data_IF_525105275480
#
_entry.id   IF_525105275480
#
_cell.length_a   1.000
_cell.length_b   1.000
_cell.length_c   1.000
_cell.angle_alpha   90.00
_cell.angle_beta   90.00
_cell.angle_gamma   90.00
#
_symmetry.space_group_name_H-M   'P 1'
#
loop_
_entity.id
_entity.type
_entity.pdbx_description
1 polymer ?
#
# COMPACT_ATOMS: atom_id res chain seq x y z
N UNK A 1 0.07 36.62 64.90
CA UNK A 1 -1.25 36.02 64.98
C UNK A 1 -2.32 35.71 64.22
N UNK A 2 -2.43 34.80 63.31
CA UNK A 2 -3.98 33.74 63.90
C UNK A 2 -3.43 32.42 62.84
N UNK A 3 -4.02 31.81 63.42
CA UNK A 3 -4.10 30.33 63.40
C UNK A 3 -4.59 30.32 62.04
N UNK A 4 -4.74 29.18 61.19
CA UNK A 4 -5.79 28.41 60.44
C UNK A 4 -5.92 27.08 60.01
N UNK A 5 -6.33 26.38 60.25
CA UNK A 5 -7.02 25.26 60.89
C UNK A 5 -7.09 24.51 59.58
N UNK A 6 -6.09 23.32 59.75
CA UNK A 6 -6.21 21.61 58.29
C UNK A 6 -7.83 21.68 58.26
N UNK A 7 -8.08 21.88 57.11
CA UNK A 7 -9.01 20.83 56.53
C UNK A 7 -9.29 19.47 56.30
N UNK A 8 -9.37 18.31 56.58
CA UNK A 8 -9.10 17.02 56.16
C UNK A 8 -10.39 17.22 55.04
N UNK A 9 -9.58 16.21 53.71
CA UNK A 9 -10.06 16.05 52.50
C UNK A 9 -10.34 14.52 52.73
N UNK A 10 -11.76 14.63 52.39
CA UNK A 10 -12.55 13.23 52.12
C UNK A 10 -12.01 12.12 50.99
N UNK A 11 -11.46 11.20 51.13
CA UNK A 11 -10.95 10.27 49.95
C UNK A 11 -12.30 9.39 49.47
N UNK A 12 -12.73 9.82 48.30
CA UNK A 12 -14.41 8.37 48.14
C UNK A 12 -13.41 7.11 48.17
N UNK A 13 -13.60 6.25 48.79
CA UNK A 13 -13.37 4.68 48.42
C UNK A 13 -13.62 4.11 46.68
N UNK A 14 -12.83 3.29 46.05
CA UNK A 14 -13.10 2.82 45.11
C UNK A 14 -14.33 1.75 45.23
N UNK A 15 -15.30 1.49 44.42
CA UNK A 15 -16.04 1.24 44.28
C UNK A 15 -15.26 -0.58 43.42
N UNK A 16 -15.37 -1.38 44.10
CA UNK A 16 -15.50 -2.56 43.60
C UNK A 16 -16.13 -3.44 42.91
N UNK A 17 -16.28 -3.36 41.41
CA UNK A 17 -16.88 -4.35 40.61
C UNK A 17 -16.79 -5.52 40.53
N UNK A 18 -17.71 -6.45 40.80
CA UNK A 18 -17.48 -7.88 41.39
C UNK A 18 -17.73 -8.15 38.96
N UNK A 19 -16.70 -8.54 38.56
CA UNK A 19 -16.84 -9.51 37.30
C UNK A 19 -17.12 -10.90 37.06
N UNK A 20 -18.65 -10.80 37.29
CA UNK A 20 -19.24 -12.23 36.95
C UNK A 20 -18.88 -13.02 35.70
N UNK A 21 -18.04 -13.84 35.61
CA UNK A 21 -17.67 -14.53 34.56
C UNK A 21 -18.67 -15.64 34.40
N UNK A 22 -19.30 -14.90 33.17
CA UNK A 22 -20.12 -15.77 32.27
C UNK A 22 -19.52 -16.79 31.28
N UNK A 23 -19.23 -17.94 31.89
CA UNK A 23 -19.21 -18.79 30.92
C UNK A 23 -19.69 -19.14 29.70
N UNK A 24 -19.92 -18.90 28.59
CA UNK A 24 -20.43 -18.99 27.61
C UNK A 24 -20.40 -20.09 26.63
N UNK A 25 -21.59 -20.99 27.41
CA UNK A 25 -21.22 -22.64 27.03
C UNK A 25 -21.81 -22.62 25.07
N UNK A 26 -20.58 -23.00 24.25
CA UNK A 26 -20.63 -23.45 23.06
C UNK A 26 -21.38 -24.40 22.80
N UNK A 27 -22.33 -24.45 21.60
CA UNK A 27 -23.52 -25.38 21.50
C UNK A 27 -22.95 -26.56 20.71
N UNK A 28 -22.87 -27.72 21.40
CA UNK A 28 -22.73 -29.13 20.79
C UNK A 28 -23.35 -29.56 19.51
N UNK A 29 -22.52 -29.59 18.25
CA UNK A 29 -23.47 -30.20 17.00
C UNK A 29 -24.46 -31.57 17.61
N UNK A 30 -25.27 -31.76 16.82
CA UNK A 30 -25.88 -33.07 16.81
C UNK A 30 -25.49 -34.04 16.16
N UNK A 31 -24.81 -35.08 17.00
CA UNK A 31 -24.33 -36.30 16.35
C UNK A 31 -25.67 -36.82 15.34
N UNK A 32 -25.26 -37.28 14.53
CA UNK A 32 -26.43 -37.80 13.73
C UNK A 32 -25.94 -39.34 13.49
N UNK A 33 -27.12 -40.40 14.73
CA UNK A 33 -26.64 -41.63 14.66
C UNK A 33 -27.59 -42.12 13.58
N UNK A 34 -26.29 -42.70 12.96
CA UNK A 34 -27.73 -43.50 12.16
C UNK A 34 -27.58 -45.00 12.24
N UNK A 35 -29.01 -44.98 11.82
CA UNK A 35 -29.92 -46.35 12.49
C UNK A 35 -29.47 -47.48 11.28
N UNK A 36 -28.69 -48.26 11.68
CA UNK A 36 -28.51 -49.30 11.12
C UNK A 36 -29.79 -50.21 11.50
N UNK A 37 -30.58 -50.27 10.55
CA UNK A 37 -31.95 -51.31 10.48
C UNK A 37 -31.14 -52.78 9.73
N UNK A 38 -31.67 -53.41 10.13
CA UNK A 38 -31.10 -55.08 10.26
C UNK A 38 -32.37 -55.64 9.68
N UNK A 39 -32.75 -55.94 8.29
CA UNK A 39 -33.78 -56.36 7.73
C UNK A 39 -33.20 -57.83 7.67
N UNK A 40 -34.16 -58.77 8.17
CA UNK A 40 -33.91 -60.28 8.56
C UNK A 40 -34.06 -60.73 6.58
N UNK A 41 -33.16 -61.71 6.16
CA UNK A 41 -33.17 -62.40 4.94
C UNK A 41 -34.52 -63.41 4.81
N UNK A 42 -35.43 -63.11 4.14
CA UNK A 42 -36.41 -64.28 3.37
C UNK A 42 -35.07 -64.76 2.07
N UNK A 43 -35.40 -65.84 1.93
CA UNK A 43 -34.30 -66.78 0.74
C UNK A 43 -35.55 -66.86 -0.63
N UNK A 44 -35.33 -66.73 -1.76
CA UNK A 44 -35.21 -66.75 -2.96
C UNK A 44 -35.69 -66.03 -4.07
N UNK A 45 -34.94 -67.16 -5.28
CA UNK A 45 -35.02 -67.02 -6.78
C UNK A 45 -33.62 -66.14 -7.13
N UNK A 46 -32.87 -67.50 -7.78
CA UNK A 46 -32.24 -67.29 -8.56
C UNK A 46 -32.39 -66.55 -9.86
N UNK A 47 -32.94 -65.31 -10.11
CA UNK A 47 -32.37 -64.85 -11.17
C UNK A 47 -31.05 -64.47 -11.82
N UNK A 48 -30.51 -65.44 -12.86
CA UNK A 48 -28.87 -65.07 -13.45
C UNK A 48 -29.39 -64.21 -14.46
N UNK A 49 -28.87 -62.95 -14.17
CA UNK A 49 -28.94 -61.44 -14.80
C UNK A 49 -27.53 -61.54 -15.76
N UNK A 50 -27.79 -62.31 -16.51
CA UNK A 50 -26.49 -62.47 -17.38
C UNK A 50 -26.41 -60.96 -17.68
N UNK A 51 -25.54 -60.04 -16.91
CA UNK A 51 -25.17 -58.76 -17.22
C UNK A 51 -24.13 -59.06 -18.32
N UNK A 52 -24.76 -58.31 -19.60
CA UNK A 52 -23.81 -58.34 -21.00
C UNK A 52 -23.16 -56.71 -20.71
N UNK A 53 -22.18 -56.88 -20.03
CA UNK A 53 -21.00 -56.31 -20.45
C UNK A 53 -20.87 -55.57 -21.55
N UNK A 54 -21.55 -54.53 -22.19
CA UNK A 54 -21.19 -53.60 -23.04
C UNK A 54 -20.30 -53.28 -22.78
N UNK A 55 -18.78 -53.39 -23.10
CA UNK A 55 -17.78 -52.91 -23.53
C UNK A 55 -17.89 -51.72 -23.85
N UNK A 56 -18.72 -50.38 -23.86
CA UNK A 56 -18.20 -48.99 -23.91
C UNK A 56 -16.57 -48.90 -24.66
N UNK A 57 -16.83 -48.48 -26.47
CA UNK A 57 -16.23 -48.35 -27.15
C UNK A 57 -14.76 -47.07 -26.42
N UNK A 58 -14.09 -47.74 -25.82
CA UNK A 58 -12.97 -46.25 -25.52
C UNK A 58 -12.37 -45.80 -26.74
N UNK A 59 -13.26 -44.62 -27.29
CA UNK A 59 -12.35 -44.06 -28.09
C UNK A 59 -11.12 -43.67 -27.61
N UNK A 60 -9.92 -44.51 -27.85
CA UNK A 60 -8.45 -44.09 -27.89
C UNK A 60 -8.28 -42.55 -28.46
N UNK A 61 -7.74 -41.64 -27.80
CA UNK A 61 -7.28 -40.47 -28.41
C UNK A 61 -6.01 -40.41 -29.64
N UNK A 62 -6.27 -39.50 -30.45
CA UNK A 62 -5.24 -40.21 -32.14
C UNK A 62 -3.68 -38.78 -31.77
N UNK A 63 -2.85 -39.65 -31.99
CA UNK A 63 -1.87 -38.46 -31.91
C UNK A 63 -2.02 -37.35 -32.95
N UNK A 64 -2.69 -37.22 -33.91
CA UNK A 64 -3.18 -35.91 -34.67
C UNK A 64 -3.95 -35.34 -34.04
N UNK A 65 -5.00 -35.51 -33.06
CA UNK A 65 -5.66 -34.63 -32.41
C UNK A 65 -4.96 -34.25 -31.15
N UNK A 66 -4.13 -34.95 -30.23
CA UNK A 66 -3.19 -34.22 -29.32
C UNK A 66 -2.47 -33.31 -29.76
N UNK A 67 -1.94 -33.58 -31.13
CA UNK A 67 -0.55 -32.65 -32.01
C UNK A 67 -1.31 -31.11 -32.50
N UNK A 68 -2.37 -31.43 -32.75
CA UNK A 68 -3.22 -30.14 -33.14
C UNK A 68 -3.65 -29.29 -32.05
N UNK A 69 -3.98 -29.84 -31.08
CA UNK A 69 -4.23 -29.33 -29.61
C UNK A 69 -2.84 -27.91 -29.27
N UNK A 70 -2.26 -29.19 -28.58
CA UNK A 70 -0.41 -28.33 -28.68
C UNK A 70 0.06 -27.16 -29.87
N UNK A 71 -0.29 -27.59 -30.67
CA UNK A 71 -0.22 -26.80 -31.67
C UNK A 71 -0.97 -25.46 -31.97
N UNK A 72 -2.24 -25.26 -31.38
CA UNK A 72 -3.29 -24.29 -31.14
C UNK A 72 -3.01 -23.68 -30.00
N UNK A 73 -2.69 -24.13 -28.50
CA UNK A 73 -1.89 -23.57 -27.85
C UNK A 73 -1.06 -23.11 -27.87
N UNK A 74 -0.03 -23.07 -28.35
CA UNK A 74 1.24 -22.56 -28.57
C UNK A 74 1.31 -21.85 -29.81
N UNK A 75 0.66 -21.22 -30.47
CA UNK A 75 0.03 -20.60 -31.41
C UNK A 75 -0.34 -18.97 -30.31
N UNK A 76 -1.27 -19.41 -29.92
CA UNK A 76 -2.05 -18.80 -28.84
C UNK A 76 -1.08 -18.34 -27.66
N UNK A 77 -0.20 -18.76 -27.11
CA UNK A 77 0.69 -18.67 -25.95
C UNK A 77 1.76 -17.74 -26.44
N UNK A 78 2.22 -17.58 -27.78
CA UNK A 78 3.05 -17.18 -28.71
C UNK A 78 2.76 -15.49 -28.89
N UNK A 79 1.61 -15.45 -28.56
CA UNK A 79 0.80 -14.24 -28.39
C UNK A 79 0.60 -13.35 -27.53
N UNK A 80 -0.02 -14.02 -26.69
CA UNK A 80 -0.05 -13.68 -25.28
C UNK A 80 0.72 -13.45 -24.17
N UNK A 81 1.92 -13.96 -24.52
CA UNK A 81 3.13 -13.99 -23.68
C UNK A 81 3.82 -12.70 -23.45
N UNK A 82 4.11 -11.98 -24.78
CA UNK A 82 4.52 -10.76 -24.53
C UNK A 82 3.30 -9.47 -24.27
N UNK A 83 2.19 -9.70 -24.57
CA UNK A 83 1.12 -8.42 -24.67
C UNK A 83 0.85 -9.01 -22.98
N UNK A 84 0.66 -9.42 -22.18
CA UNK A 84 1.00 -9.58 -20.49
C UNK A 84 1.99 -8.90 -19.94
N UNK A 85 3.37 -9.15 -20.55
CA UNK A 85 4.18 -8.27 -19.82
C UNK A 85 3.99 -6.58 -19.81
N UNK A 86 3.06 -6.35 -21.20
CA UNK A 86 3.04 -4.78 -21.48
C UNK A 86 1.85 -4.63 -20.38
N UNK A 87 0.44 -5.20 -20.43
CA UNK A 87 -0.44 -4.97 -19.59
C UNK A 87 0.05 -4.80 -17.79
N UNK A 88 0.86 -6.09 -17.66
CA UNK A 88 1.43 -5.59 -16.30
C UNK A 88 1.99 -4.18 -16.21
N UNK A 89 2.88 -3.76 -16.91
CA UNK A 89 3.58 -2.65 -16.69
C UNK A 89 2.69 -1.30 -16.54
N UNK A 90 1.77 -1.36 -17.73
CA UNK A 90 0.75 -0.18 -17.19
C UNK A 90 0.09 -0.70 -15.96
N UNK A 91 -0.65 -1.72 -15.56
CA UNK A 91 -0.91 -1.93 -14.32
C UNK A 91 -0.06 -1.48 -13.02
N UNK A 92 0.89 -1.89 -12.87
CA UNK A 92 1.92 -1.23 -11.54
C UNK A 92 1.86 0.10 -11.69
N UNK A 93 2.20 0.80 -13.10
CA UNK A 93 2.22 2.55 -13.52
C UNK A 93 1.17 2.96 -12.76
N UNK A 94 -0.41 2.25 -13.45
CA UNK A 94 -1.42 3.17 -12.56
C UNK A 94 -1.74 2.61 -10.73
N UNK A 95 -0.92 1.66 -10.53
CA UNK A 95 -1.38 1.17 -9.37
C UNK A 95 -0.30 2.39 -8.29
N UNK A 96 0.84 2.83 -9.00
CA UNK A 96 1.58 3.89 -8.35
C UNK A 96 1.18 4.82 -8.64
N UNK A 97 0.58 5.27 -9.65
CA UNK A 97 -0.12 6.74 -9.77
C UNK A 97 -1.08 7.12 -8.37
N UNK A 98 -1.92 5.96 -8.29
CA UNK A 98 -3.23 5.95 -7.58
C UNK A 98 -2.24 6.41 -5.91
N UNK A 99 -1.31 5.20 -5.99
CA UNK A 99 -0.72 5.28 -4.34
C UNK A 99 0.21 7.06 -4.11
N UNK A 100 0.53 7.34 -4.90
CA UNK A 100 1.09 8.73 -4.52
C UNK A 100 -0.20 9.91 -4.82
N UNK A 101 -1.12 9.43 -5.63
CA UNK A 101 -2.73 10.39 -5.34
C UNK A 101 -3.29 10.44 -4.15
N UNK A 102 -3.28 9.01 -3.08
CA UNK A 102 -3.36 8.70 -1.92
C UNK A 102 -2.33 9.20 -0.73
N UNK A 103 -1.22 9.39 -0.70
CA UNK A 103 -0.02 10.34 -0.25
C UNK A 103 -0.38 11.86 -0.28
N UNK A 104 -0.17 12.30 -1.41
CA UNK A 104 -0.96 13.53 -2.15
C UNK A 104 -1.80 14.40 -1.07
N UNK A 105 -3.55 13.19 -1.49
CA UNK A 105 -4.59 13.75 -0.59
C UNK A 105 -4.31 13.82 1.21
N UNK A 106 -3.67 13.00 1.51
CA UNK A 106 -2.97 12.83 2.99
C UNK A 106 -2.84 13.92 3.49
N UNK A 107 -1.14 14.44 2.34
CA UNK A 107 -0.44 15.82 2.79
C UNK A 107 -1.46 17.01 2.69
N UNK A 108 -2.63 17.00 1.66
CA UNK A 108 -3.39 18.38 1.87
C UNK A 108 -4.52 18.40 2.72
N UNK A 109 -4.81 16.93 3.04
CA UNK A 109 -5.55 17.35 3.96
C UNK A 109 -4.74 17.53 5.59
N UNK A 110 -3.58 16.99 5.66
CA UNK A 110 -2.86 17.78 6.74
C UNK A 110 -2.61 19.19 6.59
N UNK A 111 -2.42 19.81 5.47
CA UNK A 111 -2.13 21.21 5.17
C UNK A 111 -3.02 22.09 5.42
N UNK A 112 -3.94 21.55 5.43
CA UNK A 112 -5.29 22.75 5.41
C UNK A 112 -6.22 22.18 6.66
N UNK A 113 -5.72 21.67 7.78
CA UNK A 113 -6.31 21.13 9.08
C UNK A 113 -6.46 21.72 9.72
N UNK A 114 -7.42 22.40 10.29
CA UNK A 114 -7.32 23.83 11.46
C UNK A 114 -7.53 25.05 10.99
N UNK A 115 -7.81 24.94 10.03
CA UNK A 115 -8.58 26.55 9.31
C UNK A 115 -7.10 27.54 8.88
N UNK A 116 -5.66 26.40 9.33
CA UNK A 116 -4.49 28.02 8.66
C UNK A 116 -3.68 26.76 7.89
N UNK A 117 -2.91 27.19 6.69
CA UNK A 117 -2.19 26.18 5.83
C UNK A 117 -0.91 25.93 6.94
N UNK A 118 -0.78 24.44 6.95
CA UNK A 118 0.66 24.22 7.52
C UNK A 118 1.55 23.48 6.57
N UNK A 119 2.85 23.68 7.02
CA UNK A 119 3.94 23.28 6.10
C UNK A 119 4.46 22.10 6.92
N UNK A 120 4.55 20.77 5.91
CA UNK A 120 5.71 19.56 6.99
C UNK A 120 6.56 20.26 6.43
N UNK A 121 7.67 20.46 7.98
CA UNK A 121 9.16 20.79 7.67
C UNK A 121 9.51 20.15 8.81
N UNK A 122 11.55 20.15 8.69
CA UNK A 122 12.20 19.70 9.83
C UNK A 122 11.72 19.64 10.93
N UNK A 123 11.48 20.94 11.61
CA UNK A 123 10.78 21.21 12.59
C UNK A 123 9.42 20.66 13.28
N UNK A 124 8.66 20.18 12.45
CA UNK A 124 7.43 20.04 12.52
C UNK A 124 7.45 17.92 12.91
N UNK A 125 8.41 17.34 11.60
CA UNK A 125 8.78 15.79 12.05
C UNK A 125 9.61 15.74 13.60
N UNK A 126 10.55 16.88 13.87
CA UNK A 126 11.03 16.66 15.12
C UNK A 126 10.48 17.08 16.62
N UNK A 127 9.56 17.91 16.50
CA UNK A 127 8.44 18.07 17.24
C UNK A 127 7.77 16.83 17.80
N UNK A 128 7.33 15.72 16.75
CA UNK A 128 7.11 14.55 16.78
C UNK A 128 7.82 12.98 17.13
N UNK A 129 8.79 13.74 17.31
CA UNK A 129 10.15 12.52 17.42
C UNK A 129 10.48 11.75 16.22
N UNK A 130 9.65 11.89 14.89
CA UNK A 130 9.94 11.49 13.74
C UNK A 130 10.90 11.94 12.89
N UNK A 131 12.06 10.81 12.66
CA UNK A 131 13.39 11.26 11.71
C UNK A 131 12.71 11.67 10.80
N UNK A 132 13.94 12.49 10.25
CA UNK A 132 14.24 13.34 8.82
C UNK A 132 14.76 12.50 7.52
N UNK A 133 13.58 11.58 7.80
CA UNK A 133 13.68 10.93 6.24
C UNK A 133 12.02 10.33 5.69
N UNK A 134 12.21 9.79 4.60
CA UNK A 134 10.59 9.42 3.47
C UNK A 134 9.75 8.67 4.29
N UNK A 135 10.66 7.71 5.24
CA UNK A 135 9.63 6.78 6.32
C UNK A 135 9.61 7.66 7.41
N UNK A 136 10.04 8.64 8.06
CA UNK A 136 9.36 9.66 9.15
C UNK A 136 8.11 10.36 8.68
N UNK A 137 8.06 10.71 7.41
CA UNK A 137 6.98 11.59 6.72
C UNK A 137 6.18 10.50 6.63
N UNK A 138 6.02 9.41 6.09
CA UNK A 138 4.94 8.43 6.51
C UNK A 138 4.40 7.89 7.12
N UNK A 139 5.02 7.85 8.41
CA UNK A 139 4.64 7.85 10.14
C UNK A 139 4.14 9.04 10.39
N UNK A 140 4.63 10.40 10.23
CA UNK A 140 4.12 11.30 10.30
C UNK A 140 2.75 11.63 9.81
N UNK A 141 2.66 11.38 8.46
CA UNK A 141 1.23 11.30 7.83
C UNK A 141 0.25 10.17 8.46
N UNK A 142 0.78 8.84 8.98
CA UNK A 142 -0.18 7.98 9.27
C UNK A 142 -0.25 8.46 11.05
N UNK A 143 0.39 9.47 11.53
CA UNK A 143 -0.55 9.79 12.69
C UNK A 143 -1.23 10.88 12.68
N UNK A 144 -1.31 11.51 11.91
CA UNK A 144 -2.28 13.20 11.69
C UNK A 144 -3.01 12.97 10.38
N UNK A 145 -3.37 11.92 9.53
CA UNK A 145 -4.55 11.51 9.28
C UNK A 145 -4.40 9.86 8.62
N UNK A 146 -4.63 9.48 9.34
CA UNK A 146 -4.45 7.96 9.80
C UNK A 146 -4.48 7.22 7.99
N UNK A 147 -2.95 7.52 7.86
CA UNK A 147 -2.64 7.27 6.49
C UNK A 147 -1.66 6.33 6.55
N UNK A 148 -2.02 4.85 6.97
CA UNK A 148 -1.40 3.22 8.03
C UNK A 148 -1.00 2.53 6.80
N UNK A 149 -1.23 2.45 5.86
CA UNK A 149 -0.76 1.33 5.06
C UNK A 149 0.66 1.29 4.47
N UNK A 150 1.52 0.76 4.62
CA UNK A 150 3.10 0.91 4.22
C UNK A 150 3.13 0.00 3.03
N UNK A 151 1.81 -0.35 2.21
CA UNK A 151 2.06 -0.63 0.22
C UNK A 151 2.04 0.05 -0.20
N UNK A 152 1.24 1.71 0.07
CA UNK A 152 1.06 2.55 -0.59
C UNK A 152 2.95 3.56 -1.22
N UNK A 153 3.45 3.13 0.00
CA UNK A 153 4.76 3.60 -0.24
C UNK A 153 5.85 3.20 -0.98
N UNK A 154 5.78 2.02 -1.64
CA UNK A 154 6.06 1.31 -2.31
C UNK A 154 5.99 0.54 -3.73
N UNK A 155 6.86 0.31 -4.27
CA UNK A 155 6.70 0.27 -5.48
C UNK A 155 6.45 -1.23 -5.40
N UNK A 156 5.75 -2.17 -6.41
CA UNK A 156 5.64 -3.83 -6.10
C UNK A 156 6.85 -4.26 -7.45
N UNK A 157 7.27 -3.80 -8.05
CA UNK A 157 8.81 -3.78 -9.22
C UNK A 157 9.59 -3.11 -8.90
N UNK A 158 10.26 -2.63 -7.74
CA UNK A 158 10.77 -1.56 -7.56
C UNK A 158 11.94 -2.76 -7.00
N UNK A 159 13.35 -2.89 -7.17
CA UNK A 159 14.23 -3.35 -6.83
C UNK A 159 14.65 -3.86 -6.04
N UNK A 160 14.72 -2.59 -4.89
CA UNK A 160 14.84 -2.35 -3.32
C UNK A 160 14.15 -3.05 -2.86
N UNK A 161 12.69 -2.60 -3.57
CA UNK A 161 11.50 -3.22 -2.05
C UNK A 161 11.96 -4.76 -2.31
N UNK A 162 12.08 -5.14 -3.45
CA UNK A 162 11.88 -6.55 -3.95
C UNK A 162 12.54 -7.36 -3.21
N UNK A 163 14.22 -6.67 -2.91
CA UNK A 163 15.73 -7.73 -2.53
C UNK A 163 15.36 -7.44 -0.76
N UNK A 164 14.21 -6.52 -0.16
CA UNK A 164 13.93 -6.54 1.28
C UNK A 164 12.58 -7.16 2.04
N UNK A 165 13.10 -8.37 2.66
CA UNK A 165 12.25 -8.83 3.47
C UNK A 165 12.39 -9.18 4.93
N UNK A 166 11.14 -8.87 6.25
CA UNK A 166 9.98 -8.79 5.34
C UNK A 166 9.55 -7.49 5.25
N UNK A 167 8.48 -7.51 4.04
CA UNK A 167 7.71 -5.96 4.29
C UNK A 167 6.59 -5.86 5.35
N UNK A 168 7.12 -4.21 6.19
CA UNK A 168 6.06 -4.48 6.99
C UNK A 168 4.45 -4.12 6.25
N UNK A 169 3.17 -4.43 6.65
CA UNK A 169 2.47 -4.26 6.43
C UNK A 169 1.21 -2.56 6.83
N UNK A 170 2.25 -1.73 8.35
CA UNK A 170 2.01 -0.36 8.29
C UNK A 170 3.27 0.06 8.52
N UNK A 171 2.98 1.49 8.41
CA UNK A 171 4.15 2.62 8.71
C UNK A 171 3.97 2.97 9.99
N UNK A 172 2.62 2.44 11.11
CA UNK A 172 2.24 2.73 12.41
C UNK A 172 1.05 2.35 12.99
N UNK A 173 0.81 2.23 13.84
CA UNK A 173 -0.73 1.69 14.90
C UNK A 173 -1.07 3.13 15.76
N UNK A 174 -2.20 3.16 15.63
CA UNK A 174 -3.15 3.79 16.44
C UNK A 174 -3.50 2.94 17.67
N UNK A 175 -3.29 3.01 19.15
CA UNK A 175 -3.76 2.35 20.21
C UNK A 175 -5.09 2.63 20.50
N UNK A 176 -6.22 1.97 21.47
CA UNK A 176 -7.42 2.49 21.78
C UNK A 176 -6.94 4.02 22.70
N UNK A 177 -6.21 3.49 23.21
CA UNK A 177 -6.15 5.30 23.95
C UNK A 177 -5.64 6.70 23.31
N UNK A 178 -5.86 6.16 21.81
CA UNK A 178 -5.31 7.56 20.75
C UNK A 178 -3.81 7.58 20.49
N UNK A 179 -3.08 6.74 21.21
CA UNK A 179 -1.68 7.08 21.20
C UNK A 179 -0.89 6.51 19.63
N UNK A 180 -0.42 7.00 19.09
CA UNK A 180 0.18 6.47 17.56
C UNK A 180 1.74 5.81 17.72
N UNK A 181 1.72 5.11 17.67
CA UNK A 181 3.54 4.08 17.53
C UNK A 181 3.77 3.64 16.33
N UNK A 182 5.39 4.37 16.01
CA UNK A 182 5.76 4.21 14.46
C UNK A 182 5.71 2.77 14.30
N UNK A 183 5.73 1.85 13.22
CA UNK A 183 6.36 1.04 12.86
C UNK A 183 8.19 0.93 12.76
N UNK A 184 8.58 0.18 13.81
CA UNK A 184 10.37 0.66 13.71
C UNK A 184 10.78 -0.73 12.75
N UNK A 185 10.48 -1.88 12.24
CA UNK A 185 10.42 -2.52 10.89
C UNK A 185 10.56 -1.53 9.64
N UNK A 186 9.48 -0.32 9.59
CA UNK A 186 9.24 0.62 7.72
C UNK A 186 10.02 1.72 8.21
N UNK A 187 10.19 2.02 9.64
CA UNK A 187 11.57 3.40 9.44
C UNK A 187 12.61 2.27 8.81
N UNK A 188 13.17 0.61 8.87
CA UNK A 188 14.61 0.56 8.16
C UNK A 188 14.20 0.34 6.58
N UNK A 189 12.56 0.09 6.48
CA UNK A 189 12.39 -0.50 4.98
C UNK A 189 12.85 0.37 3.87
N UNK A 190 13.15 0.11 2.43
CA UNK A 190 13.19 0.90 1.67
C UNK A 190 11.36 1.25 0.98
N UNK A 191 11.58 2.59 0.33
CA UNK A 191 10.60 3.11 -0.05
C UNK A 191 10.62 3.36 -1.54
N UNK A 192 9.89 3.83 -2.33
CA UNK A 192 9.83 4.36 -3.73
C UNK A 192 9.64 5.44 -4.45
N UNK A 193 9.44 6.20 -3.39
CA UNK A 193 9.60 7.82 -3.22
C UNK A 193 10.77 8.81 -3.00
N UNK A 194 10.79 9.97 -3.52
CA UNK A 194 11.36 10.63 -2.80
C UNK A 194 10.04 11.74 -2.61
N UNK A 195 10.45 12.55 -1.10
CA UNK A 195 9.35 13.05 -0.93
C UNK A 195 9.77 14.70 -0.32
N UNK A 196 9.23 15.74 -0.69
CA UNK A 196 9.69 17.50 -0.91
C UNK A 196 8.82 17.86 0.24
N UNK A 197 9.60 17.97 1.46
CA UNK A 197 9.09 18.66 2.92
C UNK A 197 9.77 20.58 2.17
N UNK A 198 8.70 20.91 3.20
CA UNK A 198 8.57 22.55 2.89
C UNK A 198 8.13 23.24 1.95
N UNK A 199 7.21 23.01 1.35
CA UNK A 199 6.36 23.33 0.53
C UNK A 199 4.44 23.00 1.09
N UNK A 200 3.86 23.55 0.45
CA UNK A 200 2.01 23.62 1.16
C UNK A 200 1.46 25.06 0.77
N UNK A 201 0.03 25.14 1.02
CA UNK A 201 -0.89 25.66 0.52
C UNK A 201 -0.71 27.21 -0.53
N UNK A 202 0.50 28.02 0.06
CA UNK A 202 0.76 29.01 -0.25
C UNK A 202 1.69 28.72 -2.00
N UNK A 203 1.81 27.47 -2.00
CA UNK A 203 2.53 27.30 -3.44
C UNK A 203 1.82 27.29 -4.35
N UNK A 204 2.10 27.42 -5.78
CA UNK A 204 1.23 26.96 -6.77
C UNK A 204 0.75 25.56 -6.88
N UNK A 205 -0.47 25.38 -6.20
CA UNK A 205 -0.63 23.72 -6.15
C UNK A 205 -0.64 22.68 -7.25
N UNK A 206 -0.88 23.22 -8.61
CA UNK A 206 -0.81 22.88 -9.94
C UNK A 206 0.65 22.61 -10.41
N UNK A 207 1.71 23.16 -10.16
CA UNK A 207 2.83 23.43 -10.63
C UNK A 207 3.55 23.02 -9.08
N UNK A 208 3.55 22.81 -8.27
CA UNK A 208 4.70 22.46 -7.13
C UNK A 208 4.40 20.93 -6.89
N UNK A 209 5.40 20.19 -7.66
CA UNK A 209 5.95 18.57 -7.36
C UNK A 209 5.59 18.85 -5.53
N UNK A 210 5.13 17.38 -5.43
CA UNK A 210 5.69 17.26 -4.16
C UNK A 210 6.21 15.92 -3.42
N UNK A 211 6.08 14.92 -4.40
CA UNK A 211 6.64 13.55 -4.47
C UNK A 211 6.93 13.26 -5.67
N UNK A 212 7.63 12.23 -6.16
CA UNK A 212 7.88 11.56 -7.12
C UNK A 212 9.45 9.81 -7.04
N UNK A 213 8.62 9.33 -8.12
CA UNK A 213 9.59 8.04 -7.93
C UNK A 213 10.86 8.23 -7.87
N UNK A 214 11.81 7.71 -6.80
CA UNK A 214 12.31 7.58 -6.50
C UNK A 214 14.29 7.85 -7.39
N UNK A 215 15.01 8.37 -7.70
CA UNK A 215 16.32 8.46 -8.81
C UNK A 215 15.84 9.42 -9.53
N UNK A 216 15.16 10.57 -9.41
CA UNK A 216 14.70 11.62 -10.18
C UNK A 216 16.31 12.55 -10.01
N UNK A 217 17.23 12.57 -10.84
CA UNK A 217 18.15 13.80 -10.52
C UNK A 217 17.52 15.16 -11.09
N UNK A 218 18.75 16.08 -10.99
CA UNK A 218 18.58 17.60 -11.48
C UNK A 218 19.02 17.62 -13.04
N UNK A 219 19.33 16.85 -13.84
CA UNK A 219 19.09 16.90 -14.90
C UNK A 219 17.85 16.56 -15.68
N UNK A 220 16.77 16.00 -15.06
CA UNK A 220 15.79 15.76 -15.15
C UNK A 220 15.64 14.09 -15.76
N UNK A 221 16.33 13.55 -15.47
CA UNK A 221 16.60 12.11 -15.68
C UNK A 221 15.94 10.87 -14.71
N UNK A 222 15.60 10.02 -14.80
CA UNK A 222 15.71 8.82 -13.45
C UNK A 222 16.60 7.76 -14.00
N UNK A 223 17.51 7.52 -12.46
CA UNK A 223 18.40 6.41 -13.04
C UNK A 223 17.97 5.13 -13.54
N UNK A 224 19.32 4.45 -14.03
CA UNK A 224 18.22 3.00 -14.71
C UNK A 224 17.96 1.66 -13.62
N UNK A 225 18.38 1.97 -11.85
CA UNK A 225 17.79 1.60 -10.83
C UNK A 225 16.33 1.58 -10.25
N UNK A 226 16.13 2.55 -10.97
CA UNK A 226 14.66 2.83 -10.43
C UNK A 226 13.36 2.33 -11.01
N UNK A 227 12.27 1.77 -10.34
CA UNK A 227 11.42 1.07 -10.17
C UNK A 227 10.77 0.55 -12.10
N UNK A 228 11.07 1.68 -12.84
CA UNK A 228 10.86 1.64 -14.43
C UNK A 228 11.93 1.80 -15.01
N UNK A 229 12.99 1.49 -15.03
CA UNK A 229 14.22 1.67 -15.46
C UNK A 229 14.60 3.18 -16.29
N UNK A 230 13.67 4.00 -16.26
CA UNK A 230 13.66 5.20 -17.34
C UNK A 230 12.67 5.94 -16.58
N UNK A 231 12.23 7.42 -16.56
CA UNK A 231 11.41 7.98 -15.96
C UNK A 231 10.39 7.39 -14.86
N UNK A 232 9.31 8.22 -14.43
CA UNK A 232 8.52 7.73 -13.39
C UNK A 232 7.82 9.04 -13.24
N UNK A 233 6.84 8.77 -11.91
CA UNK A 233 5.65 9.87 -11.62
C UNK A 233 5.92 10.83 -10.98
N UNK A 234 5.77 12.02 -11.24
CA UNK A 234 5.73 12.88 -10.10
C UNK A 234 4.57 13.17 -9.80
N UNK A 235 4.05 13.42 -8.35
CA UNK A 235 2.70 14.19 -7.88
C UNK A 235 2.87 15.55 -7.17
N UNK A 236 1.73 16.19 -7.39
CA UNK A 236 1.48 17.92 -7.44
C UNK A 236 1.10 18.15 -6.29
N UNK A 237 0.69 18.88 -5.42
CA UNK A 237 0.38 19.35 -4.45
C UNK A 237 -0.87 19.61 -4.32
N UNK A 238 -1.60 19.46 -5.39
CA UNK A 238 -3.25 19.32 -5.81
C UNK A 238 -3.87 17.87 -6.37
N UNK A 239 -2.47 17.07 -5.88
CA UNK A 239 -2.88 15.33 -5.74
C UNK A 239 -2.88 15.07 -7.51
N UNK A 240 -2.82 16.05 -8.76
CA UNK A 240 -2.94 15.16 -9.69
C UNK A 240 -1.54 14.59 -9.59
N UNK A 241 -1.37 13.25 -10.42
CA UNK A 241 0.00 12.63 -11.07
C UNK A 241 0.41 12.06 -12.34
N UNK A 242 1.25 12.86 -12.49
CA UNK A 242 1.89 12.40 -14.27
C UNK A 242 3.29 11.82 -14.61
N UNK A 243 2.52 10.42 -15.53
CA UNK A 243 4.46 9.87 -15.69
C UNK A 243 5.30 10.88 -16.76
N UNK A 244 6.35 10.90 -16.54
CA UNK A 244 7.32 11.30 -17.11
C UNK A 244 8.34 10.26 -17.62
N UNK A 245 8.88 10.16 -19.04
CA UNK A 245 9.94 9.46 -19.42
C UNK A 245 10.99 10.12 -19.09
N UNK A 246 11.14 11.83 -19.20
CA UNK A 246 12.38 12.40 -18.99
C UNK A 246 11.66 13.47 -18.66
N UNK A 247 12.28 14.58 -17.62
CA UNK A 247 11.97 15.71 -17.93
C UNK A 247 13.31 16.67 -18.62
N UNK A 248 12.20 17.59 -19.88
CA UNK A 248 12.97 18.53 -20.51
C UNK A 248 12.24 20.06 -20.43
N UNK A 249 13.41 20.73 -20.63
CA UNK A 249 12.79 22.44 -20.51
C UNK A 249 11.49 22.88 -21.87
N UNK A 250 11.23 21.87 -22.17
CA UNK A 250 10.40 22.75 -23.80
C UNK A 250 9.78 22.14 -23.90
N UNK A 251 9.08 20.35 -23.64
CA UNK A 251 8.00 20.62 -24.23
C UNK A 251 6.99 19.36 -22.79
N UNK A 252 8.10 18.98 -21.71
CA UNK A 252 7.61 17.56 -20.77
C UNK A 252 8.55 18.22 -19.19
N UNK A 253 8.57 19.36 -18.71
CA UNK A 253 9.09 20.17 -17.63
C UNK A 253 8.24 20.26 -17.04
N UNK A 254 9.13 20.50 -15.77
CA UNK A 254 8.25 21.23 -14.09
C UNK A 254 7.78 22.65 -14.67
N UNK A 255 7.27 23.37 -14.03
CA UNK A 255 7.10 25.29 -14.06
C UNK A 255 8.25 25.87 -13.10
N UNK A 256 9.66 25.96 -13.52
CA UNK A 256 10.01 26.79 -12.38
C UNK A 256 9.46 28.28 -11.74
N UNK A 257 9.61 28.09 -10.54
CA UNK A 257 8.13 28.82 -9.54
C UNK A 257 9.25 30.62 -9.97
N UNK A 258 10.25 30.43 -10.10
CA UNK A 258 10.51 32.25 -10.22
C UNK A 258 10.17 32.74 -11.47
N UNK A 259 10.59 31.66 -12.55
CA UNK A 259 10.36 32.47 -14.04
C UNK A 259 9.07 31.86 -14.84
N UNK A 260 8.45 30.90 -14.34
CA UNK A 260 6.97 30.38 -14.98
C UNK A 260 7.17 29.72 -16.09
N UNK A 261 8.73 29.37 -16.61
CA UNK A 261 9.14 29.08 -17.69
C UNK A 261 9.16 27.11 -17.57
N UNK A 262 9.07 26.30 -18.14
CA UNK A 262 9.70 24.70 -18.32
C UNK A 262 11.20 24.96 -17.84
N UNK A 263 11.14 23.80 -16.74
CA UNK A 263 12.67 23.65 -16.44
C UNK A 263 12.44 21.79 -16.45
N UNK A 264 14.13 21.17 -16.14
CA UNK A 264 14.31 19.89 -16.75
C UNK A 264 14.49 19.82 -14.78
N UNK A 265 15.13 21.09 -13.63
CA UNK A 265 15.29 20.85 -12.56
C UNK A 265 14.08 20.73 -12.16
N UNK A 266 14.36 19.68 -10.65
CA UNK A 266 12.46 20.30 -9.68
C UNK A 266 13.25 20.94 -8.55
N UNK A 267 14.30 21.29 -8.65
CA UNK A 267 14.61 22.44 -7.18
C UNK A 267 14.52 23.68 -7.83
N UNK A 268 14.42 23.96 -9.43
CA UNK A 268 13.63 25.21 -9.85
C UNK A 268 12.01 25.18 -9.84
N UNK A 269 11.44 24.21 -9.22
CA UNK A 269 9.75 24.16 -9.60
C UNK A 269 9.63 24.41 -7.91
N UNK A 270 10.39 24.42 -6.48
CA UNK A 270 9.78 24.26 -5.47
C UNK A 270 10.68 25.61 -4.82
N UNK A 271 10.38 25.76 -3.70
CA UNK A 271 10.61 27.18 -2.92
C UNK A 271 12.15 27.11 -2.13
N UNK A 272 13.56 27.70 -2.21
CA UNK A 272 14.42 27.77 -1.75
C UNK A 272 15.13 27.19 -0.55
N UNK A 273 13.38 27.22 0.47
CA UNK A 273 13.24 26.41 1.88
C UNK A 273 12.72 25.23 1.78
N UNK A 274 12.37 24.76 1.08
CA UNK A 274 11.82 23.33 0.37
C UNK A 274 12.95 22.26 0.75
N UNK A 275 13.07 21.23 0.73
CA UNK A 275 14.04 19.97 0.78
C UNK A 275 13.16 18.61 0.34
N UNK A 276 14.57 18.15 -0.67
CA UNK A 276 13.62 16.99 -1.06
C UNK A 276 14.59 15.82 -0.04
N UNK A 277 13.39 14.84 0.90
CA UNK A 277 14.06 14.17 1.11
C UNK A 277 13.98 12.29 0.31
N UNK A 278 15.34 12.23 0.19
CA UNK A 278 15.60 11.32 -0.65
C UNK A 278 15.00 9.72 -0.25
N UNK A 279 14.27 8.70 -0.91
CA UNK A 279 13.88 7.21 -0.37
C UNK A 279 15.84 6.80 -0.38
N UNK A 280 15.67 6.21 1.21
CA UNK A 280 16.89 5.87 1.76
C UNK A 280 17.07 4.02 0.83
N UNK A 281 18.21 3.94 0.50
CA UNK A 281 18.42 2.88 -0.35
C UNK A 281 19.32 1.67 0.55
#
# INVERSE_FOLDING_TARGET
>A
VTTNTCREGFIPKPLQHSVSKRVGLIPRTPHIKYLIQTQSATPSHNFITTMKNTKSPRSGFTLIELLTVIAIIGILAAILIPAVGKVREVANKSTSASDMRSIALAYATYSQAGGRTRVLNENRLAAKSYPKTVQGVAQFLGDETDLNDASIWRIGVDPDVIATEPNPPTVGFRAADGTYTPDTEFTSSPVSYDFIIGVGGNDPTTTTPLLFTRGLSTDGQWDNSTPWGRGGHIAFLDAHVTFYNKLDATELGLVARDTGKLTKNYEEAIRDTAEVLEAKQ
#
